data_IF_088421323126
#
_entry.id   IF_088421323126
#
_cell.length_a   1.000
_cell.length_b   1.000
_cell.length_c   1.000
_cell.angle_alpha   90.00
_cell.angle_beta   90.00
_cell.angle_gamma   90.00
#
_symmetry.space_group_name_H-M   'P 1'
#
loop_
_entity.id
_entity.type
_entity.pdbx_description
1 polymer ?
#
# COMPACT_ATOMS: atom_id res chain seq x y z
N UNK A 1 9.58 -2.31 14.64
CA UNK A 1 9.04 -1.68 13.26
C UNK A 1 7.83 -1.08 13.30
N UNK A 2 7.20 -0.14 12.97
CA UNK A 2 5.65 0.36 13.28
C UNK A 2 5.35 0.62 11.18
N UNK A 3 4.13 0.25 11.40
CA UNK A 3 3.20 0.56 9.98
C UNK A 3 2.38 1.24 10.11
N UNK A 4 1.98 2.37 8.79
CA UNK A 4 0.42 2.49 9.06
C UNK A 4 -0.26 2.08 8.19
N UNK A 5 -1.17 1.69 8.64
CA UNK A 5 -1.68 0.93 7.70
C UNK A 5 -2.75 1.44 6.78
N UNK A 6 -3.34 1.51 5.43
CA UNK A 6 -4.27 2.04 4.95
C UNK A 6 -5.34 0.79 4.72
N UNK A 7 -6.27 0.99 5.29
CA UNK A 7 -7.34 -0.28 5.51
C UNK A 7 -8.87 0.77 4.52
N UNK A 8 -9.35 -0.75 3.85
CA UNK A 8 -10.55 -0.93 3.19
C UNK A 8 -11.39 -2.06 3.39
N UNK A 9 -11.50 -2.60 4.27
CA UNK A 9 -12.26 -3.37 5.23
C UNK A 9 -11.88 -4.90 4.45
N UNK A 10 -10.72 -5.40 4.28
CA UNK A 10 -10.27 -6.49 3.19
C UNK A 10 -10.27 -7.00 3.91
N UNK A 11 -10.68 -8.54 3.14
CA UNK A 11 -10.69 -10.11 3.91
C UNK A 11 -10.20 -10.35 5.26
N UNK A 12 -8.53 -10.20 4.72
CA UNK A 12 -7.55 -10.69 5.17
C UNK A 12 -7.02 -9.66 6.74
N UNK A 13 -7.58 -8.93 6.67
CA UNK A 13 -7.26 -7.39 7.64
C UNK A 13 -7.28 -7.89 9.33
N UNK A 14 -8.17 -8.68 9.96
CA UNK A 14 -8.09 -8.97 11.31
C UNK A 14 -6.75 -9.92 11.07
N UNK A 15 -6.71 -11.02 10.57
CA UNK A 15 -5.80 -12.00 10.49
C UNK A 15 -4.47 -11.29 10.79
N UNK A 16 -4.23 -10.58 9.49
CA UNK A 16 -2.95 -9.84 9.47
C UNK A 16 -2.70 -8.75 10.38
N UNK A 17 -3.98 -8.25 11.28
CA UNK A 17 -3.43 -7.28 12.39
C UNK A 17 -3.18 -7.87 13.73
N UNK A 18 -3.43 -9.18 13.76
CA UNK A 18 -3.27 -10.45 14.56
C UNK A 18 -2.18 -10.57 14.77
N UNK A 19 -1.96 -11.23 13.44
CA UNK A 19 -0.07 -11.57 13.22
C UNK A 19 0.76 -10.58 13.67
N UNK A 20 0.58 -9.07 13.23
CA UNK A 20 1.31 -8.16 13.57
C UNK A 20 1.34 -7.90 15.25
N UNK A 21 0.39 -8.25 16.00
CA UNK A 21 0.13 -7.74 17.47
C UNK A 21 0.95 -9.36 17.99
N UNK A 22 0.96 -10.42 17.41
CA UNK A 22 1.42 -11.65 18.16
C UNK A 22 3.26 -11.45 17.31
N UNK A 23 3.75 -11.30 16.46
CA UNK A 23 4.90 -10.76 16.05
C UNK A 23 5.67 -9.20 16.92
N UNK A 24 4.71 -8.78 17.63
CA UNK A 24 5.23 -7.37 18.81
C UNK A 24 5.74 -6.19 17.18
N UNK A 25 4.37 -6.02 16.50
CA UNK A 25 4.86 -5.04 15.26
C UNK A 25 3.58 -4.04 15.62
N UNK A 26 4.08 -2.83 15.93
CA UNK A 26 2.97 -1.63 15.99
C UNK A 26 2.18 -1.39 14.46
N UNK A 27 1.26 -0.86 15.19
CA UNK A 27 0.78 -0.09 13.91
C UNK A 27 -0.21 0.49 14.01
N UNK A 28 -0.49 1.76 12.87
CA UNK A 28 -1.93 2.51 13.33
C UNK A 28 -2.60 1.96 12.10
N UNK A 29 -3.85 2.27 11.94
CA UNK A 29 -5.34 1.94 11.06
C UNK A 29 -5.35 3.00 10.66
N UNK A 30 -5.63 3.30 8.88
CA UNK A 30 -6.21 4.27 8.76
C UNK A 30 -7.44 3.58 7.50
N UNK A 31 -8.68 4.37 8.00
CA UNK A 31 -9.62 4.12 6.90
C UNK A 31 -9.82 5.33 5.86
N UNK A 32 -10.26 5.08 4.46
CA UNK A 32 -10.51 6.09 3.95
C UNK A 32 -11.51 5.89 2.94
N UNK A 33 -12.76 6.79 2.18
CA UNK A 33 -13.42 6.15 1.19
C UNK A 33 -13.19 7.32 0.20
N UNK A 34 -12.48 6.83 -1.33
CA UNK A 34 -11.98 7.65 -1.88
C UNK A 34 -13.28 7.59 -3.00
N UNK A 35 -13.37 9.04 -2.85
CA UNK A 35 -14.36 10.26 -3.78
C UNK A 35 -13.75 9.64 -5.30
N UNK A 36 -12.64 9.72 -5.60
CA UNK A 36 -11.98 9.37 -6.49
C UNK A 36 -10.64 8.39 -6.53
N UNK A 37 -11.05 7.56 -7.17
CA UNK A 37 -9.96 6.30 -6.91
C UNK A 37 -8.71 7.20 -7.92
N UNK A 38 -8.47 7.31 -8.72
CA UNK A 38 -7.46 7.73 -9.52
C UNK A 38 -6.82 9.84 -9.00
N UNK A 39 -7.32 10.37 -8.60
CA UNK A 39 -7.31 12.03 -8.04
C UNK A 39 -7.67 12.22 -7.08
N UNK A 40 -7.41 11.85 -5.71
CA UNK A 40 -8.03 12.48 -4.30
C UNK A 40 -6.67 12.97 -3.54
N UNK A 41 -6.52 14.44 -4.02
CA UNK A 41 -5.66 15.47 -3.22
C UNK A 41 -5.89 15.36 -1.86
N UNK A 42 -7.48 14.87 -1.34
CA UNK A 42 -6.99 14.99 0.75
C UNK A 42 -7.09 13.72 0.70
N UNK A 43 -6.98 13.12 -0.05
CA UNK A 43 -6.30 11.63 0.76
C UNK A 43 -4.62 12.07 0.58
N UNK A 44 -4.06 12.14 -0.60
CA UNK A 44 -2.85 12.43 -0.57
C UNK A 44 -2.59 13.26 0.39
N UNK A 45 -3.06 14.61 0.92
CA UNK A 45 -2.52 15.30 1.78
C UNK A 45 -3.13 14.21 3.30
N UNK A 46 -3.79 14.32 3.26
CA UNK A 46 -4.23 13.46 4.79
C UNK A 46 -3.32 12.48 5.32
N UNK A 47 -2.67 11.53 3.91
CA UNK A 47 -1.60 10.55 4.33
C UNK A 47 -0.29 10.88 4.72
N UNK A 48 -0.12 11.96 3.94
CA UNK A 48 1.15 13.02 4.47
C UNK A 48 0.89 13.47 5.94
N UNK A 49 -0.04 14.11 6.43
CA UNK A 49 0.00 14.53 7.73
C UNK A 49 -0.07 13.30 8.80
N UNK A 50 -0.56 12.01 8.50
CA UNK A 50 0.29 10.85 9.51
C UNK A 50 1.09 10.67 9.36
N UNK A 51 1.83 10.70 8.16
CA UNK A 51 3.29 9.99 8.08
C UNK A 51 4.35 11.72 8.71
N UNK A 52 3.77 12.68 8.77
CA UNK A 52 4.49 13.65 10.05
C UNK A 52 3.77 13.67 11.01
N UNK A 53 3.11 12.99 11.60
CA UNK A 53 2.91 13.12 12.99
C UNK A 53 3.21 12.17 13.82
N UNK A 54 3.36 11.27 13.38
CA UNK A 54 4.61 10.12 13.92
C UNK A 54 5.60 9.48 13.07
N UNK A 55 6.24 8.79 13.59
CA UNK A 55 7.53 7.55 12.70
C UNK A 55 6.90 6.16 12.20
N UNK A 56 6.44 6.27 11.33
CA UNK A 56 6.79 4.95 10.21
C UNK A 56 7.78 4.44 10.08
N UNK A 57 7.55 2.80 9.73
CA UNK A 57 8.83 2.43 9.24
C UNK A 57 8.67 1.77 7.82
N UNK A 58 7.21 1.93 7.56
CA UNK A 58 6.35 1.76 6.08
C UNK A 58 5.01 1.91 6.46
N UNK A 59 4.48 2.25 5.05
CA UNK A 59 3.01 2.15 4.83
C UNK A 59 2.50 0.51 4.19
N UNK A 60 1.68 0.29 4.64
CA UNK A 60 0.93 -1.12 4.30
C UNK A 60 -0.52 -1.21 3.90
N UNK A 61 -0.98 -1.61 2.37
CA UNK A 61 -2.40 -1.45 1.89
C UNK A 61 -2.73 -3.36 1.62
N UNK A 62 -3.64 -3.96 1.71
CA UNK A 62 -4.36 -4.83 1.41
C UNK A 62 -4.88 -4.35 -0.28
N UNK A 63 -3.92 -5.14 -1.52
CA UNK A 63 -3.92 -4.32 -2.83
C UNK A 63 -3.42 -3.15 -3.10
N UNK A 64 -2.72 -3.52 -4.26
CA UNK A 64 -1.89 -1.89 -4.58
C UNK A 64 -3.09 -0.68 -4.76
N UNK A 65 -2.45 0.50 -4.49
CA UNK A 65 -3.20 1.69 -4.21
C UNK A 65 -2.22 2.20 -4.81
N UNK A 66 -2.62 3.18 -6.00
CA UNK A 66 -1.52 4.04 -7.13
C UNK A 66 -1.28 5.69 -6.40
N UNK A 67 -2.42 6.04 -5.74
CA UNK A 67 -2.65 6.99 -4.74
C UNK A 67 -1.51 6.92 -3.45
N UNK A 68 -1.24 5.57 -2.94
CA UNK A 68 -0.39 5.70 -1.64
C UNK A 68 0.74 5.46 -2.37
N UNK A 69 0.71 4.41 -3.72
CA UNK A 69 2.53 4.37 -4.09
C UNK A 69 3.39 6.05 -4.40
N UNK A 70 2.31 6.69 -4.89
CA UNK A 70 2.67 8.01 -4.82
C UNK A 70 2.87 8.94 -3.86
N UNK A 71 2.28 9.06 -2.86
CA UNK A 71 2.58 9.57 -1.51
C UNK A 71 3.83 9.06 -0.68
N UNK A 72 3.87 7.66 -0.91
CA UNK A 72 5.39 6.98 -0.62
C UNK A 72 6.60 7.13 -1.15
N UNK A 73 6.20 7.47 -2.46
CA UNK A 73 7.52 7.57 -3.55
C UNK A 73 8.13 8.94 -2.91
N UNK A 74 7.23 9.84 -3.01
CA UNK A 74 7.62 11.44 -2.76
C UNK A 74 8.18 11.35 -1.00
N UNK A 75 7.37 11.14 -0.08
CA UNK A 75 7.37 10.64 1.34
C UNK A 75 9.02 10.45 1.83
N UNK A 76 9.49 9.39 0.36
CA UNK A 76 10.82 8.44 0.72
C UNK A 76 10.21 7.52 1.65
N UNK A 77 9.15 6.81 1.95
CA UNK A 77 8.96 6.03 2.62
C UNK A 77 8.48 4.33 1.93
N UNK A 78 8.73 3.16 2.62
CA UNK A 78 8.73 2.12 1.94
C UNK A 78 6.96 1.49 2.10
N UNK A 79 6.59 1.09 0.68
CA UNK A 79 5.12 1.12 0.91
C UNK A 79 5.46 -0.47 0.37
N UNK A 80 4.40 -1.27 1.17
CA UNK A 80 4.38 -2.90 1.38
C UNK A 80 3.06 -2.73 0.82
N UNK A 81 2.68 -3.36 -0.62
CA UNK A 81 1.05 -4.24 -1.09
C UNK A 81 1.21 -5.30 -1.21
N UNK A 82 0.17 -5.67 -0.52
CA UNK A 82 -0.20 -7.24 -0.50
C UNK A 82 -1.09 -7.48 -1.96
N UNK A 83 -1.75 -8.22 -2.91
CA UNK A 83 -2.56 -7.91 -3.50
C UNK A 83 -2.36 -9.72 -3.71
N UNK A 84 -4.19 -10.18 -3.45
CA UNK A 84 -5.01 -11.26 -4.00
C UNK A 84 -5.38 -11.61 -4.76
N UNK A 85 -5.54 -10.28 -6.22
CA UNK A 85 -6.31 -10.12 -6.61
C UNK A 85 -5.40 -10.14 -8.21
N UNK A 86 -6.19 -10.41 -9.31
CA UNK A 86 -5.25 -10.94 -10.46
C UNK A 86 -6.53 -11.05 -11.58
N UNK A 87 -6.28 -9.76 -12.46
CA UNK A 87 -5.26 -8.31 -12.71
C UNK A 87 -5.17 -8.03 -11.51
N UNK A 88 -4.45 -6.60 -10.93
CA UNK A 88 -4.46 -5.87 -10.74
C UNK A 88 -4.79 -4.57 -11.79
N UNK A 89 -6.49 -4.58 -10.21
CA UNK A 89 -7.42 -3.66 -10.81
C UNK A 89 -6.93 -2.04 -10.90
N UNK A 90 -6.02 -1.89 -11.71
CA UNK A 90 -5.54 -0.61 -11.39
C UNK A 90 -4.61 -0.13 -13.10
N UNK A 91 -5.34 1.22 -13.64
CA UNK A 91 -4.91 1.28 -14.75
C UNK A 91 -3.81 1.47 -14.51
N UNK A 92 -2.37 2.11 -15.75
CA UNK A 92 -1.21 2.30 -15.78
C UNK A 92 -0.43 1.74 -14.49
N UNK A 93 -0.87 0.44 -14.03
CA UNK A 93 -0.36 0.17 -13.11
C UNK A 93 1.41 0.06 -13.03
N UNK A 94 1.92 -0.18 -14.26
CA UNK A 94 3.39 -0.10 -14.31
C UNK A 94 4.08 1.05 -14.28
N UNK A 95 3.21 2.44 -14.27
CA UNK A 95 4.09 3.80 -13.84
C UNK A 95 4.50 3.89 -12.43
N UNK A 96 3.42 3.07 -11.37
CA UNK A 96 3.38 3.07 -10.29
C UNK A 96 4.08 1.92 -9.74
N UNK A 97 4.30 0.61 -10.11
CA UNK A 97 4.90 -0.46 -9.91
C UNK A 97 6.47 0.15 -9.97
N UNK A 98 7.32 0.96 -10.94
CA UNK A 98 8.23 1.27 -10.67
C UNK A 98 9.12 1.76 -9.99
N UNK A 99 8.08 2.41 -8.84
CA UNK A 99 8.89 3.37 -7.61
C UNK A 99 9.82 2.47 -6.84
N UNK A 100 10.74 3.20 -6.80
CA UNK A 100 11.95 2.31 -5.57
C UNK A 100 11.17 1.86 -4.15
N UNK A 101 10.44 2.60 -4.15
CA UNK A 101 10.13 2.33 -2.20
C UNK A 101 8.40 1.44 -2.05
N UNK A 102 8.41 0.87 -3.28
CA UNK A 102 6.90 -0.57 -3.53
C UNK A 102 8.23 -1.59 -3.56
N UNK A 103 6.80 -2.48 -2.46
CA UNK A 103 7.52 -3.78 -2.47
C UNK A 103 6.07 -4.71 -2.37
N UNK A 104 5.59 -5.33 -3.73
CA UNK A 104 4.37 -5.43 -3.98
C UNK A 104 4.32 -7.24 -4.05
N UNK A 105 3.77 -7.58 -3.14
CA UNK A 105 3.90 -8.99 -2.97
C UNK A 105 2.15 -9.61 -3.48
N UNK A 106 2.41 -10.15 -5.18
CA UNK A 106 1.51 -10.82 -5.83
C UNK A 106 1.34 -12.32 -5.18
N UNK A 107 -0.09 -13.08 -5.46
CA UNK A 107 -0.54 -14.27 -5.43
C UNK A 107 -0.32 -14.57 -6.54
N UNK A 108 -0.30 -14.41 -8.15
CA UNK A 108 0.27 -14.92 -9.22
C UNK A 108 0.90 -15.09 -9.51
N UNK A 109 1.80 -15.78 -10.17
CA UNK A 109 3.09 -16.44 -10.40
C UNK A 109 3.41 -16.22 -12.29
N UNK A 110 2.08 -15.79 -12.87
CA UNK A 110 2.29 -15.13 -14.22
C UNK A 110 2.38 -13.87 -14.16
N UNK A 111 1.33 -13.27 -13.70
CA UNK A 111 1.62 -11.54 -13.70
C UNK A 111 2.54 -11.09 -12.80
N UNK A 112 3.29 -11.77 -11.90
CA UNK A 112 4.15 -11.27 -11.50
C UNK A 112 5.39 -11.40 -12.34
N UNK A 113 5.97 -12.67 -13.02
CA UNK A 113 6.67 -12.28 -14.25
C UNK A 113 6.73 -11.64 -15.52
N UNK A 114 5.14 -11.63 -15.36
CA UNK A 114 4.75 -10.17 -16.45
C UNK A 114 5.59 -9.02 -16.39
N UNK A 115 5.14 -8.68 -15.05
CA UNK A 115 5.78 -7.03 -15.00
C UNK A 115 7.47 -7.37 -14.86
N UNK A 116 7.56 -8.17 -14.05
CA UNK A 116 8.85 -8.26 -13.91
C UNK A 116 9.84 -8.56 -15.01
N UNK A 117 9.14 -8.78 -16.02
CA UNK A 117 10.26 -8.96 -17.22
C UNK A 117 9.73 -7.20 -18.47
N UNK A 118 9.58 -6.43 -17.60
CA UNK A 118 8.93 -4.98 -18.16
C UNK A 118 9.98 -3.69 -17.33
N UNK A 119 11.10 -4.73 -16.63
CA UNK A 119 12.29 -3.87 -15.66
C UNK A 119 11.88 -3.12 -14.97
#
# INVERSE_FOLDING_TARGET
MKLLICEWNAFMQKDFEATLTEHHIAFKGISYNFVDVKNDDYFKWHLTQFLHEDHYDAVFSFNFIPLVASVCQKENILYLAWSYDNPLDVENVEEYLGYSTNRVFLFDKVQYEGYKSLG
#
